data_IF_841468131611
#
_entry.id   IF_841468131611
#
_cell.length_a   1.000
_cell.length_b   1.000
_cell.length_c   1.000
_cell.angle_alpha   90.00
_cell.angle_beta   90.00
_cell.angle_gamma   90.00
#
_symmetry.space_group_name_H-M   'P 1'
#
loop_
_entity.id
_entity.type
_entity.pdbx_description
1 polymer ?
#
# COMPACT_ATOMS: atom_id res chain seq x y z
N UNK A 1 9.77 -12.07 -12.64
CA UNK A 1 8.43 -11.15 -12.25
C UNK A 1 7.88 -10.05 -12.70
N UNK A 2 7.59 -9.41 -13.80
CA UNK A 2 7.30 -8.25 -13.59
C UNK A 2 6.83 -7.12 -12.24
N UNK A 3 7.58 -6.11 -12.49
CA UNK A 3 7.37 -5.29 -10.80
C UNK A 3 6.57 -4.05 -10.97
N UNK A 4 5.91 -3.69 -10.41
CA UNK A 4 4.79 -2.58 -11.21
C UNK A 4 5.20 -1.71 -10.34
N UNK A 5 5.01 -0.27 -10.42
CA UNK A 5 5.99 1.08 -9.66
C UNK A 5 4.93 1.89 -9.37
N UNK A 6 4.09 2.18 -8.71
CA UNK A 6 3.33 3.14 -7.96
C UNK A 6 4.29 4.71 -7.62
N UNK A 7 4.28 5.80 -8.17
CA UNK A 7 4.72 6.44 -8.10
C UNK A 7 3.38 7.68 -6.94
N UNK A 8 4.33 7.88 -5.82
CA UNK A 8 3.50 8.96 -5.00
C UNK A 8 4.16 9.85 -4.54
N UNK A 9 3.40 11.37 -4.47
CA UNK A 9 3.62 12.69 -3.79
C UNK A 9 4.86 12.25 -2.36
N UNK A 10 5.67 13.36 -1.93
CA UNK A 10 5.72 12.80 -0.55
C UNK A 10 4.50 12.49 0.75
N UNK A 11 3.45 13.23 0.55
CA UNK A 11 2.46 13.36 1.46
C UNK A 11 1.53 12.39 1.46
N UNK A 12 1.47 11.69 -0.16
CA UNK A 12 0.70 10.33 -0.06
C UNK A 12 1.57 9.12 -0.31
N UNK A 13 2.81 9.47 -0.04
CA UNK A 13 4.09 8.41 0.75
C UNK A 13 3.40 8.04 2.42
N UNK A 14 3.81 9.18 2.72
CA UNK A 14 3.59 9.49 4.22
C UNK A 14 2.50 8.58 4.73
N UNK A 15 1.12 9.26 3.96
CA UNK A 15 -0.20 8.92 4.20
C UNK A 15 -0.53 7.24 4.35
N UNK A 16 -0.20 6.53 2.73
CA UNK A 16 0.06 5.12 2.63
C UNK A 16 0.96 4.47 3.92
N UNK A 17 2.10 4.88 4.07
CA UNK A 17 2.98 3.92 5.13
C UNK A 17 2.47 4.24 6.79
N UNK A 18 1.46 5.24 6.81
CA UNK A 18 0.63 5.56 8.09
C UNK A 18 -0.46 4.32 7.89
N UNK A 19 -1.58 4.37 7.27
CA UNK A 19 -1.94 2.78 7.26
C UNK A 19 -1.42 1.86 7.55
N UNK A 20 -0.44 1.48 6.45
CA UNK A 20 0.29 -0.03 6.28
C UNK A 20 0.00 0.05 7.86
N UNK A 21 1.19 0.75 8.12
CA UNK A 21 1.68 0.32 9.83
C UNK A 21 0.31 0.43 10.95
N UNK A 22 -0.53 0.91 10.35
CA UNK A 22 -1.83 0.54 11.31
C UNK A 22 -2.43 -0.88 11.52
N UNK A 23 -2.77 -1.23 10.07
CA UNK A 23 -3.41 -2.82 9.52
C UNK A 23 -1.97 -3.47 9.66
N UNK A 24 -0.74 -3.51 9.76
CA UNK A 24 -0.02 -4.36 10.47
C UNK A 24 0.13 -4.22 11.55
N UNK A 25 0.26 -3.56 12.53
CA UNK A 25 0.01 -3.13 13.97
C UNK A 25 -1.57 -4.73 14.14
N UNK A 26 -1.90 -3.87 13.82
CA UNK A 26 -3.61 -4.68 14.16
C UNK A 26 -3.98 -6.13 13.69
N UNK A 27 -2.84 -6.24 12.50
CA UNK A 27 -2.89 -8.05 12.17
C UNK A 27 -1.58 -8.85 12.88
N UNK A 28 -0.41 -7.74 13.29
CA UNK A 28 0.12 -8.72 13.93
C UNK A 28 -0.16 -9.71 15.25
N UNK A 29 -1.07 -9.40 15.79
CA UNK A 29 -1.44 -10.07 16.77
C UNK A 29 -2.76 -11.20 16.30
N UNK A 30 -2.88 -11.18 15.32
CA UNK A 30 -3.74 -12.20 14.54
C UNK A 30 -3.13 -12.99 13.72
N UNK A 31 -3.52 -14.04 13.94
CA UNK A 31 -2.85 -15.48 12.66
C UNK A 31 -3.37 -14.79 11.76
N UNK A 32 -2.91 -14.75 10.14
CA UNK A 32 -3.17 -14.21 9.34
C UNK A 32 -4.30 -15.23 8.54
N UNK A 33 -5.22 -14.68 8.12
CA UNK A 33 -6.71 -15.72 7.82
C UNK A 33 -6.46 -15.75 6.40
N UNK A 34 -5.69 -14.94 5.53
CA UNK A 34 -6.20 -14.69 4.07
C UNK A 34 -4.59 -14.69 3.88
N UNK A 35 -4.02 -14.68 2.16
CA UNK A 35 -2.46 -14.71 2.00
C UNK A 35 -2.41 -13.02 1.50
N UNK A 36 -3.93 -12.42 1.30
CA UNK A 36 -3.38 -10.84 1.66
C UNK A 36 -2.84 -10.49 3.19
N UNK A 37 -3.23 -11.14 4.28
CA UNK A 37 -2.88 -10.18 5.39
C UNK A 37 -1.29 -11.20 5.97
N UNK A 38 -0.97 -12.03 5.49
CA UNK A 38 0.46 -12.43 5.44
C UNK A 38 1.08 -11.87 3.71
N UNK A 39 0.45 -11.26 3.57
CA UNK A 39 1.49 -10.45 2.38
C UNK A 39 1.86 -8.92 3.05
N UNK A 40 0.75 -7.93 3.69
CA UNK A 40 1.03 -6.83 4.74
C UNK A 40 1.97 -6.96 5.43
N UNK A 41 1.78 -8.40 6.38
CA UNK A 41 3.13 -8.43 7.53
C UNK A 41 4.39 -8.41 6.13
N UNK A 42 4.33 -9.53 5.55
CA UNK A 42 5.64 -9.26 4.39
C UNK A 42 6.29 -7.96 4.34
N UNK A 43 4.84 -6.95 4.01
CA UNK A 43 5.47 -5.80 3.31
C UNK A 43 6.01 -4.80 4.38
N UNK A 44 5.69 -4.83 5.71
CA UNK A 44 5.74 -4.43 6.91
C UNK A 44 6.97 -4.78 7.68
N UNK A 45 6.80 -6.29 7.63
CA UNK A 45 8.53 -6.55 7.71
C UNK A 45 9.63 -6.23 6.98
N UNK A 46 9.60 -6.29 5.53
CA UNK A 46 10.79 -5.61 4.47
C UNK A 46 10.81 -4.42 4.92
N UNK A 47 9.33 -4.21 5.43
CA UNK A 47 9.37 -2.22 6.07
C UNK A 47 9.56 -1.05 4.79
N UNK A 48 8.70 -2.08 3.35
CA UNK A 48 8.74 -1.28 2.41
C UNK A 48 10.07 -0.94 1.52
N UNK A 49 10.31 -2.01 1.00
CA UNK A 49 11.59 -2.22 0.28
C UNK A 49 11.26 -1.28 -0.83
N UNK A 50 10.75 -0.20 -1.18
CA UNK A 50 10.35 0.93 -1.86
C UNK A 50 11.94 1.13 -2.15
N UNK A 51 12.38 1.05 -3.52
CA UNK A 51 13.50 2.06 -4.46
C UNK A 51 12.72 3.60 -4.18
N UNK A 52 13.17 4.47 -3.47
CA UNK A 52 13.26 5.62 -3.22
C UNK A 52 14.25 6.94 -3.85
N UNK A 53 13.90 6.16 -5.12
CA UNK A 53 14.73 7.33 -6.00
C UNK A 53 13.58 8.65 -6.23
N UNK A 54 14.23 9.33 -5.36
CA UNK A 54 14.78 10.62 -4.84
C UNK A 54 14.83 11.33 -6.38
N UNK A 55 13.91 11.18 -7.77
CA UNK A 55 13.66 11.80 -8.86
C UNK A 55 12.59 12.88 -8.94
N UNK A 56 13.02 14.24 -8.55
CA UNK A 56 11.92 15.13 -8.83
C UNK A 56 10.54 14.97 -7.52
N UNK A 57 11.45 14.78 -5.60
CA UNK A 57 10.22 14.36 -4.78
C UNK A 57 9.49 13.39 -5.01
N UNK A 58 9.35 12.94 -6.17
CA UNK A 58 8.61 11.23 -5.95
C UNK A 58 9.18 10.60 -5.60
N UNK A 59 8.55 9.44 -4.79
CA UNK A 59 8.24 8.39 -3.83
C UNK A 59 8.15 7.19 -4.91
N UNK A 60 8.73 6.19 -4.90
CA UNK A 60 8.40 5.28 -5.88
C UNK A 60 8.36 3.91 -4.94
N UNK A 61 7.04 3.34 -5.02
CA UNK A 61 6.66 2.37 -4.54
C UNK A 61 6.60 1.01 -5.84
N UNK A 62 8.08 0.08 -5.25
CA UNK A 62 8.02 -1.34 -6.61
C UNK A 62 7.25 -2.52 -5.89
N UNK A 63 6.06 -2.66 -6.46
CA UNK A 63 5.14 -3.91 -5.96
C UNK A 63 5.37 -5.22 -7.22
N UNK A 64 5.57 -6.27 -6.30
CA UNK A 64 4.65 -7.08 -7.25
C UNK A 64 3.28 -7.59 -7.84
N UNK A 65 2.71 -8.39 -8.50
CA UNK A 65 1.24 -7.93 -8.86
C UNK A 65 0.01 -8.85 -7.04
N UNK A 66 0.94 -9.60 -6.72
CA UNK A 66 0.09 -10.08 -5.67
C UNK A 66 0.39 -8.89 -4.46
N UNK A 67 1.22 -8.75 -4.43
CA UNK A 67 1.43 -7.33 -3.33
C UNK A 67 0.55 -6.29 -3.65
N UNK A 68 -0.05 -6.06 -4.88
CA UNK A 68 -0.98 -4.60 -5.42
C UNK A 68 -2.13 -5.66 -5.00
N UNK A 69 -1.95 -6.63 -5.46
CA UNK A 69 -3.85 -6.80 -5.07
C UNK A 69 -4.34 -6.88 -3.60
N UNK A 70 -3.22 -7.63 -2.96
CA UNK A 70 -3.34 -7.62 -0.88
C UNK A 70 -3.42 -5.81 -0.81
N UNK A 71 -2.51 -5.42 -1.38
CA UNK A 71 -2.56 -3.65 -0.66
C UNK A 71 -3.67 -3.49 -0.96
N UNK A 72 -4.86 -3.61 -2.41
CA UNK A 72 -6.03 -3.01 -2.95
C UNK A 72 -7.25 -3.41 -1.70
N UNK A 73 -7.38 -4.68 -1.73
CA UNK A 73 -8.12 -5.42 -0.62
C UNK A 73 -8.36 -4.41 0.51
N UNK A 74 -6.64 -4.60 0.99
CA UNK A 74 -6.79 -3.70 2.22
C UNK A 74 -7.17 -2.65 2.72
N UNK A 75 -7.01 -1.59 1.92
CA UNK A 75 -7.43 -0.02 1.74
C UNK A 75 -9.05 -0.28 1.27
N UNK A 76 -9.50 -1.20 0.84
CA UNK A 76 -10.86 -1.53 0.64
C UNK A 76 -11.64 -1.76 1.91
N UNK A 77 -11.20 -2.41 3.36
CA UNK A 77 -11.15 -3.28 3.92
C UNK A 77 -11.01 -1.99 5.37
N UNK A 78 -10.52 -0.74 5.30
CA UNK A 78 -10.24 0.39 6.45
C UNK A 78 -11.42 1.48 6.23
N UNK A 79 -12.01 1.23 7.30
CA UNK A 79 -13.41 2.00 7.58
C UNK A 79 -12.83 3.93 8.11
N UNK A 80 -12.86 4.43 6.79
CA UNK A 80 -12.76 5.89 6.22
C UNK A 80 -13.45 6.91 6.37
N UNK A 81 -13.30 7.76 6.71
CA UNK A 81 -14.19 9.09 6.41
C UNK A 81 -13.90 10.59 6.42
N UNK A 82 -14.42 11.39 5.69
CA UNK A 82 -14.22 13.02 5.49
C UNK A 82 -13.02 12.91 4.17
N UNK A 83 -11.76 13.75 4.05
CA UNK A 83 -11.01 13.73 3.60
C UNK A 83 -10.02 12.82 3.00
N UNK A 84 -9.84 11.98 4.12
CA UNK A 84 -9.28 10.75 4.21
C UNK A 84 -9.66 9.28 3.49
N UNK A 85 -11.00 9.36 2.54
CA UNK A 85 -11.35 8.45 2.11
C UNK A 85 -11.28 8.92 0.76
N UNK A 86 -11.51 10.38 0.37
CA UNK A 86 -11.13 11.08 -1.07
C UNK A 86 -9.90 10.64 -1.10
N UNK A 87 -8.69 10.61 -0.34
CA UNK A 87 -7.44 10.36 -0.49
C UNK A 87 -7.31 8.75 -1.04
N UNK A 88 -7.61 7.98 -0.51
CA UNK A 88 -7.87 6.47 -0.57
C UNK A 88 -8.60 6.18 -1.71
N UNK A 89 -9.25 6.66 -1.97
CA UNK A 89 -10.22 6.66 -3.73
C UNK A 89 -9.13 7.11 -4.77
N UNK A 90 -8.39 8.01 -4.78
CA UNK A 90 -7.81 8.75 -5.55
C UNK A 90 -6.67 7.21 -6.02
N UNK A 91 -6.11 7.04 -4.23
CA UNK A 91 -4.83 5.91 -4.58
C UNK A 91 -5.18 4.49 -5.27
N UNK A 92 -6.67 4.17 -5.22
CA UNK A 92 -7.43 2.87 -5.51
C UNK A 92 -7.53 3.13 -7.21
N UNK A 93 -7.59 4.71 -7.97
CA UNK A 93 -7.86 4.44 -8.91
C UNK A 93 -5.94 4.69 -9.96
N UNK A 94 -5.04 4.91 -9.09
CA UNK A 94 -3.78 4.65 -9.50
C UNK A 94 -3.26 2.86 -9.54
N UNK A 95 -3.53 2.66 -8.15
CA UNK A 95 -3.35 1.02 -8.31
C UNK A 95 -4.59 0.29 -9.28
N UNK A 96 -5.47 0.83 -9.87
CA UNK A 96 -6.19 0.23 -10.63
C UNK A 96 -6.00 0.15 -12.51
N UNK A 97 -5.03 1.67 -12.51
CA UNK A 97 -4.04 2.06 -13.87
C UNK A 97 -2.91 1.17 -13.85
N UNK A 98 -1.88 0.61 -12.48
CA UNK A 98 -1.37 -0.37 -12.60
C UNK A 98 -1.54 -1.50 -12.95
N UNK A 99 -3.09 -2.16 -12.85
CA UNK A 99 -3.31 -3.36 -12.89
C UNK A 99 -3.88 -3.73 -14.82
N UNK A 100 -3.67 -2.66 -15.05
CA UNK A 100 -4.58 -2.83 -16.14
C UNK A 100 -3.33 -2.93 -17.68
#
# INVERSE_FOLDING_TARGET
MKKYRLKLTEINFRFLQSILLKLAEAYKAELPKEIAHQLLIELYDNKFNISVLDIDKEKVIQLNRSQVMALHEFLAEIPLQGDVDVLRNHMFNELDQFLG
#
